data_IF_509654038323
#
_entry.id   IF_509654038323
#
_cell.length_a   1.000
_cell.length_b   1.000
_cell.length_c   1.000
_cell.angle_alpha   90.00
_cell.angle_beta   90.00
_cell.angle_gamma   90.00
#
_symmetry.space_group_name_H-M   'P 1'
#
loop_
_entity.id
_entity.type
_entity.pdbx_description
1 polymer ?
#
# COMPACT_ATOMS: atom_id res chain seq x y z
N UNK A 1 7.05 -16.72 -0.60
CA UNK A 1 7.43 -15.35 -0.69
C UNK A 1 6.27 -15.18 -1.86
N UNK A 2 6.04 -13.82 -2.04
CA UNK A 2 4.59 -13.64 -3.11
C UNK A 2 5.21 -12.79 -3.99
N UNK A 3 5.16 -12.80 -5.18
CA UNK A 3 5.45 -12.23 -6.01
C UNK A 3 4.59 -11.49 -7.21
N UNK A 4 4.14 -9.93 -6.82
CA UNK A 4 3.71 -8.92 -7.43
C UNK A 4 3.63 -8.65 -8.85
N UNK A 5 2.50 -8.44 -10.15
CA UNK A 5 3.32 -7.58 -11.39
C UNK A 5 2.11 -6.64 -11.36
N UNK A 6 2.84 -5.59 -12.17
CA UNK A 6 2.39 -4.80 -12.45
C UNK A 6 2.64 -4.12 -13.58
N UNK A 7 1.11 -4.28 -14.16
CA UNK A 7 0.84 -4.40 -15.98
C UNK A 7 -0.53 -3.95 -16.30
N UNK A 8 -0.34 -2.87 -16.82
CA UNK A 8 0.76 -1.50 -16.64
C UNK A 8 0.50 -0.97 -15.33
N UNK A 9 1.89 0.06 -15.30
CA UNK A 9 2.02 0.40 -13.75
C UNK A 9 1.42 1.68 -13.48
N UNK A 10 1.00 1.25 -11.96
CA UNK A 10 0.51 2.75 -11.65
C UNK A 10 1.28 3.74 -10.80
N UNK A 11 0.74 5.20 -11.26
CA UNK A 11 1.78 6.20 -10.49
C UNK A 11 2.05 6.20 -8.97
N UNK A 12 2.91 6.11 -8.25
CA UNK A 12 2.88 6.46 -7.18
C UNK A 12 2.87 7.74 -6.75
N UNK A 13 1.69 7.93 -6.30
CA UNK A 13 1.19 9.16 -5.53
C UNK A 13 1.25 9.77 -3.68
N UNK A 14 2.21 8.97 -3.31
CA UNK A 14 2.30 8.82 -1.36
C UNK A 14 2.77 10.09 -0.95
N UNK A 15 3.76 10.34 -1.35
CA UNK A 15 4.37 11.84 -0.96
C UNK A 15 3.95 12.71 -1.20
N UNK A 16 2.98 13.48 -2.63
CA UNK A 16 2.36 14.16 -3.28
C UNK A 16 1.12 14.59 -2.50
N UNK A 17 0.57 13.29 -2.25
CA UNK A 17 -1.45 13.40 -2.13
C UNK A 17 -1.20 13.95 -0.54
N UNK A 18 -0.53 13.46 0.26
CA UNK A 18 -0.52 14.64 1.68
C UNK A 18 -0.31 15.90 1.77
N UNK A 19 0.57 16.11 1.28
CA UNK A 19 0.93 17.78 0.57
C UNK A 19 -0.49 18.46 0.06
N UNK A 20 -0.88 17.68 -0.92
CA UNK A 20 -2.04 18.59 -1.86
C UNK A 20 -3.76 18.49 -0.84
N UNK A 21 -3.65 17.30 0.23
CA UNK A 21 -4.65 17.85 1.00
C UNK A 21 -4.65 18.62 1.80
N UNK A 22 -3.52 18.71 2.52
CA UNK A 22 -3.15 19.68 3.16
C UNK A 22 -3.39 21.07 2.73
N UNK A 23 -2.75 21.58 1.49
CA UNK A 23 -2.88 22.35 1.00
C UNK A 23 -4.12 22.50 -0.19
N UNK A 24 -5.23 21.88 0.49
CA UNK A 24 -6.63 21.96 0.01
C UNK A 24 -6.71 22.15 -1.58
N UNK A 25 -6.22 20.74 -2.29
CA UNK A 25 -6.12 20.63 -3.42
C UNK A 25 -5.16 21.01 -4.51
N UNK A 26 -4.12 21.64 -3.80
CA UNK A 26 -3.39 23.03 -4.55
C UNK A 26 -2.14 22.99 -4.18
N UNK A 27 -1.23 22.85 -5.39
CA UNK A 27 0.47 21.73 -5.62
C UNK A 27 1.26 23.96 -6.24
N UNK A 28 2.56 23.52 -5.66
CA UNK A 28 3.33 24.45 -6.01
C UNK A 28 3.47 24.68 -7.74
N UNK A 29 3.31 25.69 -8.72
CA UNK A 29 3.45 25.81 -9.99
C UNK A 29 4.92 25.97 -10.24
N UNK A 30 5.05 26.27 -11.72
CA UNK A 30 6.43 26.34 -11.93
C UNK A 30 6.99 28.26 -11.83
N UNK A 31 5.93 28.89 -11.79
CA UNK A 31 5.66 30.12 -10.74
C UNK A 31 5.89 30.61 -9.83
N UNK A 32 5.80 29.73 -8.85
CA UNK A 32 5.88 29.45 -7.66
C UNK A 32 4.66 30.11 -6.41
N UNK A 33 3.75 30.06 -7.04
CA UNK A 33 2.42 30.26 -6.81
C UNK A 33 2.01 28.98 -6.50
N UNK A 34 0.66 28.49 -5.54
CA UNK A 34 -0.30 27.70 -5.12
C UNK A 34 -1.32 27.52 -6.85
N UNK A 35 -1.26 26.38 -6.97
CA UNK A 35 -2.86 26.07 -8.43
C UNK A 35 -3.42 25.17 -7.70
N UNK A 36 -4.21 24.92 -8.17
CA UNK A 36 -5.34 23.94 -8.46
C UNK A 36 -5.28 22.84 -9.05
N UNK A 37 -4.68 21.66 -8.60
CA UNK A 37 -4.15 20.42 -8.83
C UNK A 37 -4.75 19.78 -8.86
N UNK A 38 -5.30 19.09 -10.67
CA UNK A 38 -5.75 17.78 -10.84
C UNK A 38 -5.33 16.23 -10.27
N UNK A 39 -5.48 15.65 -8.97
CA UNK A 39 -5.11 14.22 -8.77
C UNK A 39 -5.78 13.68 -9.87
N UNK A 40 -4.96 12.57 -10.36
CA UNK A 40 -5.25 11.47 -11.01
C UNK A 40 -4.26 10.17 -10.46
N UNK A 41 -5.19 9.53 -9.64
CA UNK A 41 -4.87 8.52 -8.42
C UNK A 41 -5.83 6.83 -9.60
N UNK A 42 -4.43 6.23 -9.46
CA UNK A 42 -4.81 5.28 -9.97
C UNK A 42 -6.09 4.08 -8.83
N UNK A 43 -6.99 3.17 -9.54
CA UNK A 43 -8.38 2.26 -9.36
C UNK A 43 -7.16 1.37 -8.18
N UNK A 44 -7.56 1.25 -7.08
CA UNK A 44 -7.47 -0.13 -5.97
C UNK A 44 -6.11 -0.06 -5.44
N UNK A 45 -5.37 1.35 -5.21
CA UNK A 45 -4.52 1.89 -4.52
C UNK A 45 -5.08 2.60 -3.04
N UNK A 46 -4.41 2.99 -2.43
CA UNK A 46 -4.40 3.77 -1.34
C UNK A 46 -5.08 5.08 -1.06
N UNK A 47 -5.97 5.42 -2.64
CA UNK A 47 -6.47 6.49 -2.74
C UNK A 47 -7.69 6.46 -1.97
N UNK A 48 -8.56 5.02 -1.49
CA UNK A 48 -9.85 4.82 -1.29
C UNK A 48 -9.42 5.59 0.50
N UNK A 49 -8.45 5.45 1.13
CA UNK A 49 -7.72 5.85 2.70
C UNK A 49 -8.00 7.35 2.52
N UNK A 50 -7.57 7.88 1.41
CA UNK A 50 -7.68 9.47 1.42
C UNK A 50 -9.06 10.28 1.14
N UNK A 51 -9.93 8.71 0.27
CA UNK A 51 -11.42 9.63 0.65
C UNK A 51 -11.94 9.62 1.61
N UNK A 52 -11.65 8.64 2.11
CA UNK A 52 -12.33 8.03 4.00
C UNK A 52 -11.58 9.39 4.71
N UNK A 53 -10.45 9.87 4.56
CA UNK A 53 -10.51 11.27 5.21
C UNK A 53 -10.91 12.34 4.49
N UNK A 54 -11.23 11.88 3.60
CA UNK A 54 -12.03 13.77 2.77
C UNK A 54 -13.88 13.64 3.56
N UNK A 55 -14.25 12.26 3.13
CA UNK A 55 -15.28 12.17 3.77
C UNK A 55 -15.49 12.79 5.26
N UNK A 56 -14.07 11.87 5.83
CA UNK A 56 -14.49 12.35 7.54
C UNK A 56 -14.33 13.74 7.82
N UNK A 57 -13.59 14.94 7.35
CA UNK A 57 -13.40 15.77 6.95
C UNK A 57 -14.65 16.96 6.72
N UNK A 58 -15.42 16.65 5.92
CA UNK A 58 -16.81 17.49 5.20
C UNK A 58 -17.51 17.02 6.41
N UNK A 59 -17.78 15.72 6.33
CA UNK A 59 -18.88 15.62 7.89
C UNK A 59 -18.79 16.00 8.89
N UNK A 60 -17.51 15.92 9.48
CA UNK A 60 -17.40 16.91 11.31
C UNK A 60 -15.81 17.52 11.28
N UNK A 61 -15.82 18.14 10.33
CA UNK A 61 -14.84 19.24 10.03
C UNK A 61 -13.30 18.89 9.94
N UNK A 62 -12.57 19.88 9.73
CA UNK A 62 -11.03 19.70 9.92
C UNK A 62 -10.04 19.04 11.62
N UNK A 63 -9.52 18.27 11.26
CA UNK A 63 -8.57 17.28 12.83
C UNK A 63 -7.91 19.09 13.23
N UNK A 64 -8.15 18.99 14.70
CA UNK A 64 -7.17 19.82 15.25
C UNK A 64 -5.93 19.17 15.04
N UNK A 65 -4.89 19.73 14.74
CA UNK A 65 -3.28 19.45 15.21
C UNK A 65 -3.23 19.25 16.53
N UNK A 66 -3.80 20.04 17.44
CA UNK A 66 -3.53 20.19 18.76
C UNK A 66 -3.95 18.94 19.64
N UNK A 67 -4.85 18.62 18.91
CA UNK A 67 -5.48 17.11 20.12
C UNK A 67 -5.91 15.99 19.24
N UNK A 68 -5.04 16.29 17.82
CA UNK A 68 -5.05 14.59 16.80
C UNK A 68 -4.48 13.70 17.38
N UNK A 69 -4.38 12.40 17.38
CA UNK A 69 -3.12 11.92 18.25
C UNK A 69 -2.62 11.23 16.61
N UNK A 70 -1.37 10.37 17.08
CA UNK A 70 -0.58 9.77 16.10
C UNK A 70 -0.64 8.60 16.14
N UNK A 71 -1.00 8.15 14.41
CA UNK A 71 -0.89 6.30 14.45
C UNK A 71 0.63 5.67 13.86
N UNK A 72 1.45 5.44 14.87
CA UNK A 72 3.28 4.53 14.05
C UNK A 72 2.51 3.96 12.90
N UNK A 73 2.99 4.23 11.71
CA UNK A 73 3.12 3.24 10.55
C UNK A 73 4.19 2.43 10.14
N UNK A 74 4.11 1.54 9.98
CA UNK A 74 5.28 0.70 9.62
C UNK A 74 4.93 0.15 8.13
N UNK A 75 4.92 0.02 6.86
CA UNK A 75 5.12 -0.71 5.71
C UNK A 75 5.91 -1.36 5.81
N UNK A 76 5.53 -2.90 5.50
CA UNK A 76 6.37 -4.13 5.17
C UNK A 76 7.49 -3.77 3.61
N UNK A 77 7.80 -2.91 3.20
CA UNK A 77 8.73 -2.38 2.88
C UNK A 77 10.24 -2.02 3.48
N UNK A 78 10.08 -1.41 4.92
CA UNK A 78 10.48 -0.89 5.98
C UNK A 78 11.38 -2.15 6.54
N UNK A 79 10.49 -3.18 6.58
CA UNK A 79 11.82 -4.42 6.80
C UNK A 79 12.12 -5.01 5.68
N UNK A 80 12.38 -4.57 4.45
CA UNK A 80 13.58 -4.91 2.99
C UNK A 80 12.39 -5.72 2.52
N UNK A 81 11.57 -5.64 2.20
CA UNK A 81 10.83 -6.71 1.49
C UNK A 81 10.70 -6.94 0.11
N UNK A 82 11.28 -5.85 -0.62
CA UNK A 82 12.04 -5.16 -2.08
C UNK A 82 10.73 -5.56 -2.72
N UNK A 83 9.12 -4.77 -2.18
CA UNK A 83 8.15 -4.94 -2.62
C UNK A 83 8.74 -3.27 -3.74
N UNK A 84 9.42 -2.61 -3.48
CA UNK A 84 9.52 -1.10 -4.25
C UNK A 84 10.66 -0.98 -5.02
N UNK A 85 12.00 -2.02 -4.43
CA UNK A 85 13.25 -2.05 -4.57
C UNK A 85 13.68 -3.11 -5.98
N UNK A 86 12.88 -3.18 -6.47
CA UNK A 86 12.96 -4.15 -7.81
C UNK A 86 13.08 -3.36 -9.00
N UNK A 87 13.61 -2.19 -9.27
CA UNK A 87 13.63 -1.57 -10.23
C UNK A 87 14.40 -2.01 -11.45
N UNK A 88 15.23 -2.89 -11.02
CA UNK A 88 16.01 -4.10 -12.14
C UNK A 88 14.77 -4.72 -12.66
N UNK A 89 13.37 -4.53 -12.27
CA UNK A 89 12.63 -5.63 -13.04
C UNK A 89 11.27 -4.71 -13.64
N UNK A 90 11.75 -3.64 -13.55
CA UNK A 90 10.75 -2.19 -13.84
C UNK A 90 11.32 -1.83 -15.44
N UNK A 91 10.36 -2.21 -16.20
CA UNK A 91 11.07 -1.41 -17.83
C UNK A 91 9.68 -0.95 -18.48
N UNK A 92 9.85 0.55 -19.22
CA UNK A 92 8.65 0.99 -19.88
C UNK A 92 8.75 -0.13 -21.37
N UNK A 93 7.23 -0.54 -21.63
CA UNK A 93 7.05 -0.69 -22.90
C UNK A 93 7.29 -0.01 -23.99
N UNK A 94 8.08 -0.39 -25.22
CA UNK A 94 8.27 0.31 -26.48
C UNK A 94 7.32 0.34 -27.43
N UNK A 95 6.50 -0.58 -27.63
CA UNK A 95 4.93 -0.83 -28.25
C UNK A 95 3.89 -1.48 -27.74
N UNK A 96 2.90 -1.28 -28.59
CA UNK A 96 1.67 -1.97 -28.34
C UNK A 96 1.82 -3.46 -28.55
N UNK A 97 1.47 -4.27 -27.78
CA UNK A 97 1.51 -5.80 -27.83
C UNK A 97 0.68 -6.06 -26.55
N UNK A 98 1.84 -7.38 -26.01
CA UNK A 98 1.15 -8.12 -24.57
C UNK A 98 2.17 -9.04 -23.66
N UNK A 99 2.28 -8.20 -23.24
CA UNK A 99 3.18 -9.62 -21.83
C UNK A 99 2.66 -10.30 -21.48
N UNK A 100 3.79 -11.40 -21.74
CA UNK A 100 3.30 -12.80 -20.76
C UNK A 100 3.91 -13.21 -20.26
N UNK A 101 3.51 -14.01 -18.85
CA UNK A 101 4.22 -14.61 -18.32
C UNK A 101 4.16 -16.13 -18.10
N UNK A 102 5.56 -16.78 -18.25
CA UNK A 102 5.66 -18.29 -18.43
C UNK A 102 6.25 -18.67 -17.50
N UNK A 103 5.87 -20.06 -17.24
CA UNK A 103 7.19 -20.75 -16.06
C UNK A 103 8.20 -21.50 -17.06
N UNK A 104 8.81 -21.87 -16.01
CA UNK A 104 10.61 -22.82 -16.82
C UNK A 104 9.93 -23.75 -17.94
N UNK A 105 8.52 -24.05 -17.99
CA UNK A 105 8.37 -25.37 -18.83
C UNK A 105 7.54 -24.75 -19.92
N UNK A 106 7.66 -23.40 -20.26
CA UNK A 106 6.99 -22.59 -21.17
C UNK A 106 4.71 -22.47 -21.39
N UNK A 107 4.36 -22.83 -19.81
CA UNK A 107 3.40 -22.35 -19.88
C UNK A 107 3.01 -21.38 -19.54
N UNK A 108 1.90 -20.93 -19.87
CA UNK A 108 1.44 -19.36 -19.75
C UNK A 108 0.75 -19.05 -18.55
N UNK A 109 1.32 -18.15 -17.89
CA UNK A 109 0.29 -18.36 -16.45
C UNK A 109 -0.15 -16.81 -16.41
N UNK A 110 0.21 -15.69 -17.00
CA UNK A 110 -0.88 -14.77 -17.13
C UNK A 110 -0.01 -13.97 -18.43
N UNK A 111 -1.11 -13.41 -18.84
CA UNK A 111 -0.88 -12.25 -20.11
C UNK A 111 -2.00 -10.88 -20.12
N UNK A 112 -1.53 -9.53 -20.16
CA UNK A 112 -1.85 -8.68 -20.70
C UNK A 112 -1.48 -7.54 -21.92
N UNK A 113 -2.58 -7.50 -22.32
CA UNK A 113 -2.51 -6.32 -23.27
C UNK A 113 -1.64 -5.01 -22.97
N UNK A 114 -0.97 -4.71 -23.62
CA UNK A 114 -0.28 -3.06 -23.13
C UNK A 114 -0.15 -2.43 -24.16
N UNK A 115 0.02 -0.78 -24.07
CA UNK A 115 0.28 0.22 -24.96
C UNK A 115 1.99 0.50 -24.77
N UNK A 116 2.05 1.05 -26.27
CA UNK A 116 3.78 1.95 -25.85
C UNK A 116 3.86 3.25 -24.75
N UNK A 117 4.57 3.02 -23.61
CA UNK A 117 5.12 3.44 -22.91
C UNK A 117 4.36 3.11 -21.25
N UNK A 118 3.65 1.71 -21.32
CA UNK A 118 3.42 1.70 -20.08
C UNK A 118 4.59 0.75 -19.47
N UNK A 119 4.33 0.82 -18.51
CA UNK A 119 5.54 0.17 -17.34
C UNK A 119 4.88 -1.52 -17.34
N UNK A 120 6.05 -1.78 -17.18
CA UNK A 120 5.63 -3.28 -16.16
C UNK A 120 7.02 -3.12 -15.12
N UNK A 121 6.45 -3.82 -14.22
CA UNK A 121 6.94 -3.76 -12.95
C UNK A 121 6.77 -5.21 -11.87
N UNK A 122 7.90 -6.03 -11.74
CA UNK A 122 7.88 -7.28 -10.86
C UNK A 122 8.34 -6.89 -9.72
N UNK A 123 7.60 -7.11 -8.66
CA UNK A 123 8.03 -6.76 -7.16
C UNK A 123 7.87 -8.05 -6.40
N UNK A 124 8.57 -8.41 -5.39
CA UNK A 124 8.78 -9.26 -4.67
C UNK A 124 8.49 -9.16 -3.11
N UNK A 125 7.91 -10.05 -2.32
CA UNK A 125 7.60 -9.91 -0.78
C UNK A 125 8.27 -10.84 -0.05
N UNK A 126 9.49 -10.79 0.50
CA UNK A 126 9.87 -12.21 0.82
C UNK A 126 9.71 -12.61 1.87
N UNK A 127 9.47 -13.91 3.18
CA UNK A 127 8.74 -14.55 4.14
C UNK A 127 9.55 -13.88 5.27
N UNK A 128 10.81 -13.66 5.38
CA UNK A 128 11.46 -13.45 6.51
C UNK A 128 11.06 -11.89 6.92
N UNK A 129 11.12 -10.71 5.94
CA UNK A 129 10.58 -9.44 5.98
C UNK A 129 9.37 -9.59 6.56
N UNK A 130 8.31 -10.46 6.47
CA UNK A 130 6.83 -10.65 6.11
C UNK A 130 6.94 -10.86 8.09
N UNK A 131 7.91 -12.33 8.06
CA UNK A 131 7.72 -12.58 10.09
C UNK A 131 8.50 -11.52 10.60
N UNK A 132 9.32 -10.75 10.57
CA UNK A 132 9.51 -9.24 11.20
C UNK A 132 8.67 -8.37 11.20
N UNK A 133 8.24 -8.04 9.96
CA UNK A 133 6.81 -7.24 10.25
C UNK A 133 5.48 -7.99 10.98
N UNK A 134 5.36 -8.92 11.01
CA UNK A 134 4.42 -9.60 11.94
C UNK A 134 4.56 -9.50 13.25
N UNK A 135 6.23 -9.90 13.87
CA UNK A 135 6.90 -9.53 15.36
C UNK A 135 6.63 -8.23 16.14
N UNK A 136 7.02 -7.48 14.73
CA UNK A 136 7.09 -6.13 15.37
C UNK A 136 5.78 -5.44 15.41
N UNK A 137 4.41 -6.02 14.78
CA UNK A 137 3.11 -5.34 15.07
C UNK A 137 2.59 -6.23 16.36
N UNK A 138 3.08 -7.16 16.99
CA UNK A 138 3.08 -8.06 17.95
C UNK A 138 3.66 -7.27 19.75
N UNK A 139 5.27 -7.25 18.95
CA UNK A 139 5.88 -6.71 20.04
C UNK A 139 5.39 -4.76 20.50
N UNK A 140 4.79 -4.36 19.48
CA UNK A 140 4.27 -3.00 19.42
C UNK A 140 3.07 -2.94 20.19
N UNK A 141 2.40 -3.84 19.90
CA UNK A 141 0.87 -3.91 20.37
C UNK A 141 0.86 -4.26 22.00
N UNK A 142 1.66 -4.99 22.86
CA UNK A 142 2.59 -5.54 23.92
C UNK A 142 3.22 -3.83 24.40
N UNK A 143 3.58 -3.47 23.60
CA UNK A 143 4.62 -2.55 24.31
C UNK A 143 3.54 -1.37 24.72
N UNK A 144 2.63 -0.73 23.76
CA UNK A 144 1.95 0.11 23.78
C UNK A 144 0.07 -0.21 24.56
N UNK A 145 0.08 -1.23 24.44
CA UNK A 145 -1.03 -1.48 25.23
C UNK A 145 -2.53 -1.17 24.04
N UNK A 146 -1.99 -0.64 22.90
CA UNK A 146 -3.07 0.02 21.87
C UNK A 146 -3.34 -1.24 20.31
N UNK A 147 -4.31 -1.32 19.92
CA UNK A 147 -4.34 -1.82 18.83
C UNK A 147 -3.34 -2.35 17.70
N UNK A 148 -2.98 -3.28 17.22
CA UNK A 148 -2.38 -3.26 15.54
C UNK A 148 -3.40 -3.76 14.47
N UNK A 149 -3.10 -2.96 13.56
CA UNK A 149 -3.97 -3.63 12.70
C UNK A 149 -3.20 -3.55 11.37
N UNK A 150 -2.97 -4.95 10.91
CA UNK A 150 -2.52 -4.78 9.43
C UNK A 150 -3.49 -4.42 8.67
N UNK A 151 -3.46 -3.38 7.39
CA UNK A 151 -4.02 -2.90 6.34
C UNK A 151 -4.07 -3.50 5.45
N UNK A 152 -4.97 -4.49 4.97
CA UNK A 152 -5.19 -5.64 3.79
C UNK A 152 -6.35 -6.15 3.69
N UNK A 153 -6.53 -5.51 2.62
CA UNK A 153 -7.81 -5.93 1.31
C UNK A 153 -7.92 -7.55 0.93
N UNK A 154 -8.71 -8.47 1.12
CA UNK A 154 -8.95 -9.88 0.93
C UNK A 154 -9.16 -10.30 -0.43
N UNK A 155 -9.98 -8.73 -0.89
CA UNK A 155 -10.07 -8.73 -2.43
C UNK A 155 -9.07 -8.45 -3.36
N UNK A 156 -7.89 -7.96 -2.75
CA UNK A 156 -6.63 -7.55 -3.34
C UNK A 156 -6.06 -8.75 -3.59
N UNK A 157 -5.82 -9.19 -4.68
CA UNK A 157 -4.87 -11.12 -4.71
C UNK A 157 -3.69 -11.07 -3.76
N UNK A 158 -2.89 -9.68 -3.80
CA UNK A 158 -1.70 -9.53 -3.43
C UNK A 158 -1.49 -9.25 -1.79
N UNK A 159 -2.74 -8.69 -1.61
CA UNK A 159 -3.00 -8.40 0.12
C UNK A 159 -3.62 -9.87 0.75
N UNK A 160 -4.86 -10.99 -0.10
CA UNK A 160 -4.91 -11.73 -0.04
C UNK A 160 -3.65 -12.76 0.28
N UNK A 161 -3.06 -13.07 -0.50
CA UNK A 161 -1.74 -13.95 -0.03
C UNK A 161 -0.93 -13.55 1.03
N UNK A 162 -0.51 -11.77 1.29
CA UNK A 162 -0.05 -11.45 2.42
C UNK A 162 -0.75 -11.59 3.52
N UNK A 163 -2.22 -11.68 4.26
CA UNK A 163 -3.26 -12.24 4.90
C UNK A 163 -3.00 -13.47 5.17
N UNK A 164 -2.76 -14.73 3.94
CA UNK A 164 -2.40 -16.09 4.64
C UNK A 164 -1.29 -16.10 5.47
N UNK A 165 0.16 -15.51 4.68
CA UNK A 165 1.25 -15.80 5.50
C UNK A 165 1.36 -14.76 7.36
N UNK A 166 0.73 -13.61 7.22
CA UNK A 166 0.29 -13.23 8.61
C UNK A 166 -0.50 -13.80 9.23
N UNK A 167 -1.50 -14.71 9.17
CA UNK A 167 -2.37 -15.67 10.13
C UNK A 167 -1.32 -16.63 10.15
N UNK A 168 -0.42 -17.10 9.60
CA UNK A 168 0.35 -18.58 9.58
C UNK A 168 1.58 -17.56 10.49
N UNK A 169 1.64 -16.69 10.43
CA UNK A 169 3.47 -16.28 11.53
C UNK A 169 2.84 -16.02 12.81
N UNK A 170 1.61 -15.45 12.82
CA UNK A 170 0.99 -14.84 14.35
C UNK A 170 0.73 -16.14 15.41
N UNK A 171 0.55 -17.62 14.44
CA UNK A 171 0.70 -18.52 15.90
C UNK A 171 2.18 -18.99 16.20
N UNK A 172 3.06 -18.22 16.11
CA UNK A 172 4.24 -18.53 16.08
C UNK A 172 4.41 -17.27 17.53
N UNK A 173 3.34 -16.69 17.80
CA UNK A 173 3.75 -15.66 18.69
C UNK A 173 2.72 -15.89 19.96
N UNK A 174 2.50 -15.14 20.72
CA UNK A 174 1.77 -15.19 22.18
C UNK A 174 0.89 -13.45 21.74
N UNK A 175 -0.23 -14.33 21.39
CA UNK A 175 -1.01 -12.53 21.54
C UNK A 175 -2.20 -12.93 22.43
N UNK A 176 -2.34 -13.10 23.11
CA UNK A 176 -3.11 -13.44 24.56
C UNK A 176 -3.24 -11.73 25.43
N UNK A 177 -4.53 -11.43 24.95
CA UNK A 177 -4.62 -10.07 25.46
C UNK A 177 -4.19 -8.92 24.52
N UNK A 178 -3.64 -9.09 23.51
CA UNK A 178 -3.68 -8.12 22.24
C UNK A 178 -4.47 -7.91 21.44
N UNK A 179 -5.02 -6.56 21.36
CA UNK A 179 -6.06 -6.78 19.82
C UNK A 179 -5.40 -6.88 18.74
N UNK A 180 -5.12 -7.62 18.07
CA UNK A 180 -4.35 -7.76 16.65
C UNK A 180 -5.46 -7.93 15.91
N UNK A 181 -5.63 -6.87 14.48
CA UNK A 181 -6.61 -6.91 13.59
C UNK A 181 -5.93 -6.85 12.39
N UNK A 182 -6.68 -7.70 11.07
CA UNK A 182 -6.56 -7.43 10.05
C UNK A 182 -7.80 -6.45 9.08
N UNK A 183 -7.68 -5.54 9.04
CA UNK A 183 -9.03 -5.04 8.25
C UNK A 183 -8.63 -4.55 6.88
N UNK A 184 -9.61 -3.91 5.95
CA UNK A 184 -9.34 -3.27 4.42
C UNK A 184 -8.33 -1.61 4.85
N UNK A 185 -8.24 -1.40 3.93
CA UNK A 185 -7.58 -0.12 4.05
C UNK A 185 -8.72 1.29 4.83
N UNK A 186 -9.31 1.15 3.72
CA UNK A 186 -10.77 2.08 4.69
C UNK A 186 -11.39 2.17 5.83
N UNK A 187 -11.36 0.75 6.30
CA UNK A 187 -11.87 0.28 7.40
C UNK A 187 -10.83 0.45 8.18
N UNK A 188 -9.78 0.09 8.53
CA UNK A 188 -8.64 0.68 9.34
C UNK A 188 -8.58 2.04 9.07
N UNK A 189 -8.37 3.04 8.19
CA UNK A 189 -8.57 4.50 8.11
C UNK A 189 -9.65 5.10 9.09
N UNK A 190 -10.80 4.29 9.13
CA UNK A 190 -11.89 5.03 9.57
C UNK A 190 -12.20 4.59 11.13
N UNK A 191 -11.20 3.42 11.26
CA UNK A 191 -11.01 2.64 13.03
C UNK A 191 -10.13 3.79 13.30
N UNK A 192 -8.81 4.09 13.18
CA UNK A 192 -7.60 4.62 13.68
C UNK A 192 -7.65 6.11 13.68
#
# INVERSE_FOLDING_TARGET
GITNLHVPSDVIVDASMPAMIRDSGKMWGTDGKLHDTKAVIPDRCYATIYQAVIEDCKAHGAFDPTTMGSVPNVGLMAQKAEEYGSHDKTFQVKADGVVRVTDSNGKLLMEQPVEAGDIFRMCQAKDAPIQDWVKLAVNRARASNTPAIFWLDPQRAHDGAVIEKVQTYLKDHNTEGLDIRIMSPVDAMKFT
#
